data_IF_522482516473
#
_entry.id   IF_522482516473
#
_cell.length_a   1.000
_cell.length_b   1.000
_cell.length_c   1.000
_cell.angle_alpha   90.00
_cell.angle_beta   90.00
_cell.angle_gamma   90.00
#
_symmetry.space_group_name_H-M   'P 1'
#
loop_
_entity.id
_entity.type
_entity.pdbx_description
1 polymer ?
#
# COMPACT_ATOMS: atom_id res chain seq x y z
N UNK A 1 -24.24 9.96 49.53
CA UNK A 1 -24.11 9.90 48.08
C UNK A 1 -23.61 10.09 47.42
N UNK A 2 -23.55 11.89 47.19
CA UNK A 2 -23.28 12.26 46.74
C UNK A 2 -21.65 13.02 47.44
N UNK A 3 -21.30 13.18 48.36
CA UNK A 3 -20.25 12.83 48.88
C UNK A 3 -19.33 12.10 48.06
N UNK A 4 -19.66 10.73 48.49
CA UNK A 4 -18.52 9.27 47.93
C UNK A 4 -18.44 9.66 46.26
N UNK A 5 -19.26 9.67 45.46
CA UNK A 5 -19.36 10.07 44.13
C UNK A 5 -18.00 11.27 43.92
N UNK A 6 -17.65 12.31 44.47
CA UNK A 6 -17.24 13.60 44.51
C UNK A 6 -15.57 13.27 44.63
N UNK A 7 -15.44 12.23 46.21
CA UNK A 7 -14.22 11.64 46.61
C UNK A 7 -13.92 11.01 46.04
N UNK A 8 -14.01 9.54 45.25
CA UNK A 8 -13.73 9.06 44.18
C UNK A 8 -13.67 9.41 42.70
N UNK A 9 -14.40 10.47 42.25
CA UNK A 9 -13.83 11.25 41.09
C UNK A 9 -15.01 10.20 39.81
N UNK A 10 -15.92 10.01 40.48
CA UNK A 10 -17.15 8.96 40.09
C UNK A 10 -18.41 10.00 39.63
N UNK A 11 -18.96 10.04 38.06
CA UNK A 11 -19.71 10.41 38.10
C UNK A 11 -20.90 9.48 38.99
N UNK A 12 -22.53 10.47 39.14
CA UNK A 12 -23.69 10.05 39.66
C UNK A 12 -23.93 8.56 39.17
N UNK A 13 -24.00 9.52 37.75
CA UNK A 13 -25.04 8.44 36.84
C UNK A 13 -24.13 6.80 36.64
N UNK A 14 -22.59 6.89 36.42
CA UNK A 14 -21.93 5.88 36.67
C UNK A 14 -21.72 5.05 37.98
N UNK A 15 -21.72 5.42 38.85
CA UNK A 15 -22.02 4.86 40.40
C UNK A 15 -23.63 4.17 40.11
N UNK A 16 -25.03 4.87 40.13
CA UNK A 16 -25.96 4.21 40.03
C UNK A 16 -25.90 3.04 38.64
N UNK A 17 -25.57 3.20 37.65
CA UNK A 17 -25.27 2.07 36.76
C UNK A 17 -24.51 0.82 37.34
N UNK A 18 -23.51 1.49 37.82
CA UNK A 18 -22.53 0.02 38.30
C UNK A 18 -23.34 -0.47 39.62
N UNK A 19 -24.03 -0.08 40.79
CA UNK A 19 -25.29 -0.63 41.40
C UNK A 19 -25.97 -1.06 41.27
N UNK A 20 -27.12 -0.89 39.95
CA UNK A 20 -27.69 -1.38 39.05
C UNK A 20 -27.39 -2.83 38.68
N UNK A 21 -26.11 -2.61 37.97
CA UNK A 21 -25.15 -3.98 37.37
C UNK A 21 -24.92 -4.95 38.97
N UNK A 22 -24.54 -4.49 39.54
CA UNK A 22 -24.30 -5.29 41.13
C UNK A 22 -24.91 -6.15 41.34
N UNK A 23 -26.37 -5.25 41.51
CA UNK A 23 -27.79 -5.79 42.14
C UNK A 23 -28.13 -6.91 41.31
N UNK A 24 -27.85 -6.84 40.01
CA UNK A 24 -28.51 -7.93 39.07
C UNK A 24 -27.51 -9.08 38.49
N UNK A 25 -26.20 -8.52 38.35
CA UNK A 25 -25.27 -9.29 37.85
C UNK A 25 -24.65 -9.85 38.98
N UNK A 26 -24.47 -9.28 39.97
CA UNK A 26 -23.64 -9.63 41.15
C UNK A 26 -22.16 -8.49 40.70
N UNK A 27 -21.53 -8.35 41.92
CA UNK A 27 -20.66 -7.37 41.94
C UNK A 27 -19.18 -7.50 41.02
N UNK A 28 -18.98 -8.51 41.01
CA UNK A 28 -17.68 -9.34 39.95
C UNK A 28 -18.24 -8.88 38.40
N UNK A 29 -19.41 -9.19 38.14
CA UNK A 29 -20.03 -8.97 36.34
C UNK A 29 -20.12 -7.19 36.52
N UNK A 30 -20.39 -6.58 37.24
CA UNK A 30 -20.25 -5.50 37.01
C UNK A 30 -19.45 -5.17 36.85
N UNK A 31 -18.47 -4.90 37.11
CA UNK A 31 -17.43 -4.25 36.78
C UNK A 31 -16.30 -5.06 35.89
N UNK A 32 -16.85 -6.20 35.30
CA UNK A 32 -16.18 -6.89 33.98
C UNK A 32 -16.78 -5.50 32.54
N UNK A 33 -15.84 -5.25 31.61
CA UNK A 33 -16.17 -4.73 30.40
C UNK A 33 -17.25 -5.04 29.39
N UNK A 34 -18.70 -5.17 29.29
CA UNK A 34 -19.66 -5.17 28.49
C UNK A 34 -19.28 -4.98 27.19
N UNK A 35 -19.58 -5.71 26.16
CA UNK A 35 -18.72 -5.80 24.41
C UNK A 35 -19.98 -4.40 24.14
N UNK A 36 -19.35 -3.09 24.16
CA UNK A 36 -20.09 -1.93 23.29
C UNK A 36 -20.60 -2.59 21.95
N UNK A 37 -20.34 -3.33 21.37
CA UNK A 37 -20.90 -3.77 20.08
C UNK A 37 -22.04 -3.51 20.49
N UNK A 38 -23.01 -2.72 18.98
CA UNK A 38 -24.43 -2.86 19.02
C UNK A 38 -25.07 -4.53 18.54
N UNK A 39 -26.00 -4.72 19.33
CA UNK A 39 -27.12 -6.01 19.42
C UNK A 39 -27.45 -6.46 18.00
N UNK A 40 -27.46 -5.23 17.09
CA UNK A 40 -27.53 -5.20 15.63
C UNK A 40 -27.21 -4.56 14.81
N UNK A 41 -26.74 -4.47 13.35
CA UNK A 41 -26.33 -3.55 12.67
C UNK A 41 -26.94 -4.18 11.64
N UNK A 42 -28.06 -3.22 11.05
CA UNK A 42 -28.58 -2.77 9.97
C UNK A 42 -27.56 -2.70 8.98
N UNK A 43 -26.89 -2.82 8.75
CA UNK A 43 -25.60 -2.69 8.05
C UNK A 43 -24.61 -3.51 7.49
N UNK A 44 -25.37 -5.26 8.27
CA UNK A 44 -25.09 -6.00 7.81
C UNK A 44 -25.18 -6.81 6.54
N UNK A 45 -24.05 -6.89 5.68
CA UNK A 45 -24.04 -7.27 4.33
C UNK A 45 -25.11 -8.93 4.74
N UNK A 46 -25.66 -9.30 3.62
CA UNK A 46 -26.34 -10.68 3.49
C UNK A 46 -25.28 -11.69 3.75
N UNK A 47 -25.74 -12.83 4.13
CA UNK A 47 -24.68 -13.80 4.34
C UNK A 47 -24.92 -14.25 2.75
N UNK A 48 -25.38 -13.96 1.96
CA UNK A 48 -25.32 -14.57 0.24
C UNK A 48 -24.58 -13.74 -0.17
N UNK A 49 -24.66 -12.22 -0.14
CA UNK A 49 -23.40 -11.03 -1.14
C UNK A 49 -22.35 -11.66 -0.54
N UNK A 50 -21.56 -12.18 0.81
CA UNK A 50 -21.10 -12.59 1.14
C UNK A 50 -20.15 -13.80 0.42
N UNK A 51 -21.26 -15.10 0.34
CA UNK A 51 -20.66 -16.62 -0.46
C UNK A 51 -20.63 -16.21 -2.21
N UNK A 52 -21.19 -14.83 -2.37
CA UNK A 52 -21.24 -14.46 -3.69
C UNK A 52 -19.60 -13.95 -3.90
N UNK A 53 -19.68 -13.14 -3.31
CA UNK A 53 -17.95 -12.89 -3.17
C UNK A 53 -17.05 -13.55 -2.74
N UNK A 54 -17.15 -14.58 -2.28
CA UNK A 54 -15.96 -15.47 -2.28
C UNK A 54 -16.58 -16.85 -3.35
N UNK A 55 -17.38 -16.57 -3.79
CA UNK A 55 -17.22 -17.58 -5.00
C UNK A 55 -16.58 -16.40 -6.28
N UNK A 56 -16.93 -15.38 -7.06
CA UNK A 56 -15.90 -14.76 -7.60
C UNK A 56 -14.76 -14.89 -7.56
N UNK A 57 -14.36 -14.50 -5.82
CA UNK A 57 -13.06 -14.68 -5.85
C UNK A 57 -12.29 -15.89 -6.38
N UNK A 58 -12.61 -16.85 -5.87
CA UNK A 58 -12.58 -18.74 -6.11
C UNK A 58 -12.47 -18.88 -7.76
N UNK A 59 -13.36 -18.15 -8.38
CA UNK A 59 -13.46 -17.94 -9.75
C UNK A 59 -11.78 -17.57 -10.40
N UNK A 60 -11.54 -16.48 -10.02
CA UNK A 60 -10.43 -15.97 -10.51
C UNK A 60 -9.33 -16.15 -10.14
N UNK A 61 -9.10 -17.12 -9.05
CA UNK A 61 -7.85 -17.67 -8.63
C UNK A 61 -7.73 -19.07 -9.39
N UNK A 62 -8.70 -19.67 -9.74
CA UNK A 62 -8.90 -20.82 -10.56
C UNK A 62 -8.41 -20.50 -11.79
N UNK A 63 -8.83 -19.10 -12.49
CA UNK A 63 -8.31 -18.59 -13.61
C UNK A 63 -7.00 -18.20 -13.99
N UNK A 64 -6.03 -17.94 -12.41
CA UNK A 64 -5.44 -17.52 -12.74
C UNK A 64 -4.59 -16.01 -12.41
N UNK A 65 -6.11 -14.97 -12.59
CA UNK A 65 -6.10 -13.63 -12.47
C UNK A 65 -6.25 -13.48 -10.86
N UNK A 66 -5.83 -11.49 -11.15
CA UNK A 66 -5.49 -11.43 -9.74
C UNK A 66 -7.10 -11.27 -9.06
N UNK A 67 -6.64 -12.07 -7.95
CA UNK A 67 -8.16 -11.92 -7.05
C UNK A 67 -8.20 -11.21 -5.49
N UNK A 68 -7.44 -10.18 -5.84
CA UNK A 68 -7.64 -9.25 -4.92
C UNK A 68 -9.34 -8.68 -4.51
N UNK A 69 -9.37 -7.95 -3.61
CA UNK A 69 -10.42 -7.44 -3.31
C UNK A 69 -11.18 -5.81 -4.41
N UNK A 70 -10.16 -5.25 -4.77
CA UNK A 70 -10.39 -4.16 -6.41
C UNK A 70 -10.70 -5.53 -7.85
N UNK A 71 -9.98 -6.42 -7.69
CA UNK A 71 -10.48 -7.22 -8.98
C UNK A 71 -11.84 -7.79 -9.24
N UNK A 72 -12.00 -8.12 -7.51
CA UNK A 72 -13.24 -8.96 -7.03
C UNK A 72 -14.24 -7.89 -7.14
N UNK A 73 -14.27 -6.58 -6.99
CA UNK A 73 -15.12 -5.64 -6.83
C UNK A 73 -15.30 -5.34 -8.26
N UNK A 74 -14.53 -5.16 -9.24
CA UNK A 74 -14.65 -5.08 -10.78
C UNK A 74 -15.34 -6.12 -11.29
N UNK A 75 -15.21 -7.41 -11.45
CA UNK A 75 -15.71 -8.69 -11.49
C UNK A 75 -17.31 -8.58 -11.62
N UNK A 76 -17.67 -8.41 -9.82
CA UNK A 76 -18.96 -8.20 -9.35
C UNK A 76 -20.06 -7.13 -9.98
N UNK A 77 -19.17 -6.15 -10.38
CA UNK A 77 -19.88 -4.87 -11.21
C UNK A 77 -20.36 -5.48 -13.07
N UNK A 78 -19.04 -6.56 -13.30
CA UNK A 78 -18.96 -6.71 -14.78
C UNK A 78 -20.22 -8.10 -14.58
N UNK A 79 -20.33 -8.40 -14.15
CA UNK A 79 -21.39 -9.29 -13.73
C UNK A 79 -22.78 -8.74 -13.31
N UNK A 80 -22.88 -7.64 -13.44
CA UNK A 80 -24.30 -6.65 -13.15
C UNK A 80 -24.92 -7.03 -11.90
N UNK A 81 -24.51 -7.48 -10.85
CA UNK A 81 -25.12 -8.17 -9.63
C UNK A 81 -25.40 -6.34 -9.34
N UNK A 82 -26.89 -6.80 -8.58
CA UNK A 82 -27.49 -5.82 -8.15
C UNK A 82 -26.69 -4.89 -6.96
N UNK A 83 -26.36 -5.85 -5.91
CA UNK A 83 -25.40 -5.47 -4.51
C UNK A 83 -24.22 -5.71 -4.73
N UNK A 84 -23.62 -4.71 -4.81
CA UNK A 84 -22.12 -5.08 -5.48
C UNK A 84 -21.43 -4.36 -3.62
N UNK A 85 -20.74 -5.01 -2.85
CA UNK A 85 -20.15 -4.47 -1.72
C UNK A 85 -19.06 -3.36 -2.24
N UNK A 86 -18.63 -2.50 -1.13
CA UNK A 86 -17.22 -1.61 -1.00
C UNK A 86 -15.85 -2.69 -1.15
N UNK A 87 -14.66 -2.51 -1.78
CA UNK A 87 -13.52 -3.15 -1.91
C UNK A 87 -12.60 -2.92 -0.45
N UNK A 88 -14.04 -2.09 0.57
CA UNK A 88 -12.95 -2.54 2.04
C UNK A 88 -13.77 -3.48 2.43
N UNK A 89 -15.29 -3.62 2.41
CA UNK A 89 -16.05 -4.87 2.40
C UNK A 89 -15.62 -6.04 2.06
N UNK A 90 -15.44 -6.21 0.75
CA UNK A 90 -14.17 -7.85 0.41
C UNK A 90 -13.17 -7.74 1.38
N UNK A 91 -12.77 -7.18 1.31
CA UNK A 91 -11.39 -7.05 1.92
C UNK A 91 -11.42 -7.54 3.75
N UNK A 92 -12.47 -7.06 4.31
CA UNK A 92 -13.04 -7.40 5.52
C UNK A 92 -13.56 -9.02 5.19
N UNK A 93 -14.46 -9.17 4.42
CA UNK A 93 -15.01 -10.51 3.99
C UNK A 93 -14.33 -11.46 4.02
N UNK A 94 -13.19 -11.12 3.39
CA UNK A 94 -12.16 -12.48 2.67
C UNK A 94 -10.95 -12.35 4.27
N UNK A 95 -10.91 -11.61 4.63
CA UNK A 95 -9.93 -11.61 5.90
C UNK A 95 -10.91 -12.87 7.27
N UNK A 96 -11.85 -12.42 7.49
CA UNK A 96 -12.99 -12.99 7.88
C UNK A 96 -12.96 -14.51 7.77
N UNK A 97 -13.19 -14.96 6.26
CA UNK A 97 -13.06 -16.12 5.70
C UNK A 97 -12.02 -16.86 5.77
N UNK A 98 -10.77 -16.31 5.93
CA UNK A 98 -9.44 -16.81 5.65
C UNK A 98 -9.08 -17.20 4.84
N UNK A 99 -9.37 -16.55 3.29
CA UNK A 99 -9.64 -16.54 2.48
C UNK A 99 -8.26 -15.83 1.83
N UNK A 100 -8.14 -14.34 1.93
CA UNK A 100 -7.05 -13.45 2.14
C UNK A 100 -6.02 -13.78 2.87
N UNK A 101 -4.76 -14.72 1.82
CA UNK A 101 -3.22 -14.59 2.33
C UNK A 101 -2.76 -13.31 3.04
N UNK A 102 -2.89 -13.55 4.52
CA UNK A 102 -1.67 -13.21 5.20
C UNK A 102 -0.34 -13.46 4.82
N UNK A 103 0.33 -12.79 4.11
CA UNK A 103 2.03 -12.95 3.61
C UNK A 103 2.61 -12.01 5.24
N UNK A 104 2.89 -12.79 6.11
CA UNK A 104 3.39 -11.78 7.44
C UNK A 104 5.02 -12.14 6.95
N UNK A 105 5.42 -12.38 6.46
CA UNK A 105 7.09 -12.90 5.63
C UNK A 105 7.22 -11.20 5.45
N UNK A 106 6.01 -10.11 5.12
CA UNK A 106 6.40 -8.97 4.07
C UNK A 106 7.17 -7.99 5.67
N UNK A 107 7.92 -7.52 5.89
CA UNK A 107 8.68 -6.60 7.05
C UNK A 107 7.91 -5.82 6.89
N UNK A 108 7.85 -5.41 8.45
CA UNK A 108 6.55 -4.36 8.82
C UNK A 108 7.23 -3.04 7.97
N UNK A 109 6.32 -2.15 7.97
CA UNK A 109 6.93 -0.73 7.56
C UNK A 109 7.83 0.25 8.60
N UNK A 110 7.56 -0.36 9.72
CA UNK A 110 8.29 0.27 10.44
C UNK A 110 9.89 0.09 10.62
N UNK A 111 10.50 -1.19 9.78
CA UNK A 111 11.72 -1.77 9.50
C UNK A 111 11.93 -0.77 8.27
N UNK A 112 11.03 0.05 7.52
CA UNK A 112 11.80 0.98 6.33
C UNK A 112 12.68 2.07 7.53
N UNK A 113 13.62 1.66 6.75
CA UNK A 113 15.00 3.04 6.90
C UNK A 113 15.04 4.00 5.44
N UNK A 114 15.27 4.68 5.83
CA UNK A 114 15.16 6.09 4.87
C UNK A 114 16.93 5.94 3.88
N UNK A 115 17.09 5.47 3.28
CA UNK A 115 18.45 5.95 2.19
C UNK A 115 18.52 6.86 1.59
N UNK A 116 19.89 7.47 1.78
CA UNK A 116 20.18 8.56 1.19
C UNK A 116 21.47 8.26 1.61
N UNK A 117 22.32 8.43 0.38
CA UNK A 117 23.65 8.88 0.22
C UNK A 117 24.15 9.85 0.95
N UNK A 118 25.57 10.27 1.52
CA UNK A 118 25.70 11.27 2.40
C UNK A 118 26.37 12.56 1.57
N UNK A 119 26.64 12.48 0.38
CA UNK A 119 26.74 14.02 -0.10
C UNK A 119 26.11 13.87 -1.84
N UNK A 120 25.77 14.91 -2.18
CA UNK A 120 25.01 15.47 -3.80
C UNK A 120 26.24 14.63 -4.63
N UNK A 121 25.61 14.60 -5.41
CA UNK A 121 26.32 13.05 -6.96
C UNK A 121 26.99 11.94 -5.61
N UNK A 122 27.05 11.40 -5.00
CA UNK A 122 27.66 10.31 -4.22
C UNK A 122 26.53 9.16 -4.94
N UNK A 123 25.29 9.40 -5.68
CA UNK A 123 24.52 8.06 -6.17
C UNK A 123 23.56 8.82 -6.88
N UNK A 124 23.34 8.56 -8.07
CA UNK A 124 22.24 8.56 -9.14
C UNK A 124 21.28 7.57 -9.32
N UNK A 125 20.00 7.81 -9.14
CA UNK A 125 19.28 7.14 -9.48
C UNK A 125 18.19 7.55 -10.53
N UNK A 126 17.89 6.10 -11.39
CA UNK A 126 17.13 6.30 -13.05
C UNK A 126 16.18 5.43 -12.88
N UNK A 127 14.87 6.06 -12.54
CA UNK A 127 13.48 5.67 -13.23
C UNK A 127 13.33 5.53 -14.37
N UNK A 128 12.32 4.62 -14.66
CA UNK A 128 11.84 4.38 -16.20
C UNK A 128 10.11 4.11 -15.75
N UNK A 129 9.07 5.17 -16.13
CA UNK A 129 7.88 4.71 -15.84
C UNK A 129 7.08 5.11 -17.19
N UNK A 130 6.51 3.81 -17.74
CA UNK A 130 5.88 3.65 -18.75
C UNK A 130 4.24 4.78 -18.70
N UNK A 131 3.92 5.53 -19.87
CA UNK A 131 2.91 6.12 -20.12
C UNK A 131 2.28 6.40 -21.06
N UNK A 132 1.16 6.44 -21.09
CA UNK A 132 0.16 5.98 -22.06
C UNK A 132 -0.55 7.47 -22.32
N UNK A 133 0.28 7.95 -23.75
CA UNK A 133 -0.27 9.25 -24.61
C UNK A 133 -1.73 9.00 -25.59
N UNK A 134 -2.33 10.30 -25.72
CA UNK A 134 -3.51 10.24 -26.79
C UNK A 134 -3.47 8.76 -27.32
N UNK A 135 -4.58 8.55 -28.07
CA UNK A 135 -4.90 7.23 -28.81
C UNK A 135 -3.68 5.52 -28.00
N UNK A 136 -3.79 5.71 -27.00
CA UNK A 136 -3.41 4.78 -26.71
C UNK A 136 -2.33 3.95 -27.07
N UNK A 137 -1.21 4.92 -27.79
CA UNK A 137 0.27 4.66 -27.91
C UNK A 137 0.57 5.12 -26.25
N UNK A 138 2.05 4.38 -26.13
CA UNK A 138 2.92 3.92 -24.89
C UNK A 138 4.22 4.81 -25.20
N UNK A 139 5.01 5.50 -24.15
CA UNK A 139 5.73 6.03 -24.39
C UNK A 139 6.93 5.72 -22.71
N UNK A 140 7.77 5.83 -22.50
CA UNK A 140 8.78 5.33 -21.35
C UNK A 140 8.95 6.93 -21.01
N UNK A 141 9.27 7.61 -19.67
CA UNK A 141 9.74 8.58 -19.51
C UNK A 141 10.81 8.23 -18.38
N UNK A 142 12.68 8.14 -18.82
CA UNK A 142 13.24 8.24 -18.06
C UNK A 142 13.70 9.53 -16.95
N UNK A 143 13.62 9.10 -16.21
CA UNK A 143 14.25 10.41 -14.52
C UNK A 143 15.02 9.98 -13.88
N UNK A 144 16.70 10.49 -14.21
CA UNK A 144 17.48 10.54 -13.57
C UNK A 144 17.50 11.66 -12.20
N UNK A 145 17.55 11.33 -11.19
CA UNK A 145 17.73 11.83 -9.77
C UNK A 145 18.88 11.70 -8.56
N UNK A 146 19.60 12.84 -8.32
CA UNK A 146 20.35 12.38 -6.97
C UNK A 146 19.60 12.39 -6.05
N UNK A 147 19.98 11.40 -5.39
CA UNK A 147 19.40 10.84 -4.09
C UNK A 147 19.80 11.92 -2.83
N UNK A 148 20.90 12.33 -2.67
CA UNK A 148 20.86 13.46 -1.61
C UNK A 148 20.21 14.45 -1.83
N UNK A 149 20.52 15.02 -2.77
CA UNK A 149 19.81 16.49 -2.93
C UNK A 149 18.23 16.61 -3.77
N UNK A 150 17.78 15.45 -4.31
CA UNK A 150 16.90 15.12 -4.77
C UNK A 150 16.68 15.72 -5.99
N UNK A 151 17.44 16.40 -6.44
CA UNK A 151 17.80 17.39 -7.88
C UNK A 151 17.21 16.54 -9.52
N UNK A 152 16.23 16.77 -10.28
CA UNK A 152 16.04 16.02 -11.16
C UNK A 152 17.96 16.35 -12.22
N UNK A 153 18.60 15.37 -12.34
CA UNK A 153 19.58 15.36 -12.98
C UNK A 153 19.02 15.76 -14.43
N UNK A 154 18.40 14.71 -15.03
CA UNK A 154 18.29 14.36 -16.49
C UNK A 154 16.55 14.15 -16.65
N UNK A 155 16.20 14.46 -18.07
CA UNK A 155 14.94 13.35 -18.19
C UNK A 155 15.20 13.16 -19.45
N UNK A 156 14.84 11.99 -20.14
CA UNK A 156 14.16 11.50 -21.33
C UNK A 156 13.42 10.95 -21.79
N UNK A 157 12.50 10.88 -22.52
CA UNK A 157 11.27 10.12 -23.05
C UNK A 157 11.87 9.37 -24.70
N UNK A 158 11.57 8.21 -24.73
CA UNK A 158 11.41 7.48 -25.54
C UNK A 158 10.27 6.44 -25.64
N UNK A 159 10.13 5.58 -26.49
CA UNK A 159 9.04 4.76 -26.92
C UNK A 159 9.00 3.50 -26.27
N UNK A 160 10.41 2.74 -25.65
CA UNK A 160 10.70 1.60 -24.89
C UNK A 160 11.87 1.75 -23.31
N UNK A 161 11.49 0.97 -22.88
CA UNK A 161 12.47 0.83 -21.88
C UNK A 161 13.84 0.01 -22.41
N UNK A 162 14.81 0.77 -23.23
CA UNK A 162 16.18 0.52 -23.91
C UNK A 162 17.29 0.84 -23.03
N UNK A 163 18.18 0.11 -23.28
CA UNK A 163 19.31 0.11 -22.72
C UNK A 163 20.28 1.63 -23.05
N UNK A 164 19.51 1.75 -24.26
CA UNK A 164 20.33 2.97 -25.31
C UNK A 164 19.83 4.17 -24.96
N UNK A 165 18.44 4.04 -24.73
CA UNK A 165 17.55 5.25 -24.07
C UNK A 165 18.36 5.70 -22.47
N UNK A 166 18.69 4.39 -21.66
CA UNK A 166 18.73 4.86 -20.33
C UNK A 166 20.74 5.78 -20.06
N UNK A 167 21.42 5.03 -21.27
CA UNK A 167 23.01 5.65 -21.56
C UNK A 167 22.51 7.25 -21.82
N UNK A 168 21.69 7.78 -23.32
CA UNK A 168 21.17 8.76 -23.58
C UNK A 168 20.70 9.83 -22.07
N UNK A 169 19.98 9.18 -21.07
CA UNK A 169 19.93 9.63 -19.66
C UNK A 169 20.98 10.24 -19.67
N UNK A 170 22.04 9.69 -18.85
CA UNK A 170 23.67 9.85 -18.49
C UNK A 170 24.47 11.05 -19.22
N UNK A 171 24.24 10.95 -20.43
CA UNK A 171 24.77 11.65 -21.09
C UNK A 171 24.41 13.31 -21.45
N UNK A 172 23.19 13.09 -20.99
CA UNK A 172 22.71 14.71 -20.75
C UNK A 172 22.43 14.83 -19.20
N UNK A 173 23.55 14.38 -18.61
CA UNK A 173 23.80 14.74 -17.04
C UNK A 173 25.26 15.48 -17.08
N UNK A 174 25.84 15.17 -18.45
CA UNK A 174 27.60 15.71 -17.77
C UNK A 174 27.97 16.98 -18.73
N UNK A 175 28.20 18.22 -18.56
CA UNK A 175 28.15 18.99 -17.04
C UNK A 175 28.08 20.34 -17.24
N UNK A 176 28.60 21.27 -16.11
CA UNK A 176 29.61 21.53 -15.38
C UNK A 176 29.45 21.20 -14.02
N UNK A 177 28.81 20.10 -13.93
CA UNK A 177 28.47 19.31 -12.09
C UNK A 177 29.35 18.06 -12.28
N UNK A 178 29.98 17.76 -11.61
CA UNK A 178 30.92 16.09 -11.46
C UNK A 178 29.85 14.69 -11.30
N UNK A 179 30.65 14.14 -11.86
CA UNK A 179 29.87 12.90 -12.51
C UNK A 179 30.16 11.84 -11.17
N UNK A 180 28.89 11.18 -10.82
CA UNK A 180 28.70 10.68 -9.59
C UNK A 180 29.51 9.71 -9.28
N UNK A 181 30.09 9.71 -7.46
CA UNK A 181 31.06 8.62 -7.18
C UNK A 181 30.30 7.03 -7.01
N UNK A 182 29.01 6.79 -7.77
CA UNK A 182 28.16 5.68 -7.63
C UNK A 182 26.92 6.03 -8.11
N UNK A 183 26.25 5.01 -8.61
CA UNK A 183 24.79 4.90 -9.66
C UNK A 183 24.10 3.96 -8.45
N UNK A 184 22.94 3.76 -8.13
CA UNK A 184 22.15 2.99 -7.69
C UNK A 184 21.16 2.90 -8.39
N UNK A 185 20.47 2.09 -8.20
CA UNK A 185 20.12 0.76 -9.37
C UNK A 185 18.48 0.94 -9.28
N UNK A 186 17.99 0.69 -9.84
CA UNK A 186 16.51 0.86 -10.44
C UNK A 186 15.72 -1.38 -11.12
N UNK A 187 14.45 -1.68 -10.53
CA UNK A 187 14.16 -2.54 -10.96
C UNK A 187 14.02 -3.18 -12.39
N UNK A 188 14.84 -1.86 -13.57
CA UNK A 188 14.20 -2.66 -14.61
C UNK A 188 14.97 -3.78 -15.74
N UNK A 189 14.97 -3.90 -16.78
CA UNK A 189 14.99 -4.81 -17.31
C UNK A 189 17.16 -5.20 -17.31
N UNK A 190 17.10 -6.50 -17.36
CA UNK A 190 18.52 -6.72 -16.88
C UNK A 190 19.31 -6.15 -18.25
N UNK A 191 19.07 -6.11 -19.37
CA UNK A 191 20.14 -5.27 -20.30
C UNK A 191 20.35 -3.93 -20.26
N UNK A 192 19.16 -3.00 -19.61
CA UNK A 192 19.39 -1.78 -18.93
C UNK A 192 20.31 -1.54 -17.98
N UNK A 193 20.18 -2.39 -17.40
CA UNK A 193 21.18 -2.20 -15.97
C UNK A 193 23.03 -2.93 -16.70
N UNK A 194 23.07 -3.48 -17.57
CA UNK A 194 24.37 -3.83 -17.86
C UNK A 194 25.10 -2.73 -18.26
N UNK A 195 23.92 -1.82 -19.54
CA UNK A 195 24.30 -0.90 -20.26
C UNK A 195 25.06 0.13 -19.57
N UNK A 196 24.70 0.80 -18.72
CA UNK A 196 24.74 1.60 -17.36
C UNK A 196 26.07 0.98 -16.54
N UNK A 197 25.80 -0.26 -16.07
CA UNK A 197 27.45 -0.55 -15.40
C UNK A 197 28.58 -0.42 -16.68
N UNK A 198 28.39 -0.53 -17.59
CA UNK A 198 29.98 -0.04 -18.84
C UNK A 198 29.78 1.13 -18.97
N UNK A 199 28.37 2.40 -19.17
CA UNK A 199 28.90 3.35 -19.27
C UNK A 199 29.64 4.54 -17.74
N UNK A 200 29.21 3.88 -16.96
CA UNK A 200 29.91 4.03 -15.31
C UNK A 200 31.22 3.85 -15.47
N UNK A 201 31.79 2.85 -15.92
CA UNK A 201 32.99 2.26 -15.59
C UNK A 201 33.47 3.01 -17.14
N UNK A 202 33.58 3.00 -18.30
CA UNK A 202 34.10 3.94 -19.21
C UNK A 202 33.94 5.47 -18.59
N UNK A 203 33.65 6.02 -18.19
CA UNK A 203 33.56 7.74 -17.97
C UNK A 203 34.20 7.80 -16.61
N UNK A 204 35.07 6.79 -15.90
CA UNK A 204 35.41 7.22 -14.85
C UNK A 204 36.96 6.89 -14.82
N UNK A 205 37.35 7.15 -15.98
CA UNK A 205 39.21 7.12 -16.89
C UNK A 205 38.93 8.10 -17.17
#
# INVERSE_FOLDING_TARGET
MTTFCAEHGISRKTFYEIRRRSLADGPAAALEPRSRRPKSSPSKLADEVRRQAIGVRAALEQSGLDCGPVSVHDKMRAMGLEVVPSVASLARIFREAGVARLEPRKKPRAAWRRFVYAAPNACWQLDATEYVLTRGRKCVIFQLIDDHSRCAVASHVAWGETAEAAIVVFDKAQPPMACPNGCCRTTGPRSTRRAVDSWVSSSST
#
